data_IF_310652959959
#
_entry.id   IF_310652959959
#
_cell.length_a   1.000
_cell.length_b   1.000
_cell.length_c   1.000
_cell.angle_alpha   90.00
_cell.angle_beta   90.00
_cell.angle_gamma   90.00
#
_symmetry.space_group_name_H-M   'P 1'
#
loop_
_entity.id
_entity.type
_entity.pdbx_description
1 polymer ?
#
# COMPACT_ATOMS: atom_id res chain seq x y z
N UNK A 1 11.44 -50.81 11.18
CA UNK A 1 10.21 -50.92 10.56
C UNK A 1 10.10 -50.14 8.96
N UNK A 2 9.69 -50.68 8.18
CA UNK A 2 9.53 -50.44 7.13
C UNK A 2 8.20 -49.71 6.58
N UNK A 3 7.73 -48.23 6.72
CA UNK A 3 6.89 -47.28 6.81
C UNK A 3 6.37 -47.98 5.37
N UNK A 4 5.23 -48.75 4.85
CA UNK A 4 4.84 -48.82 3.53
C UNK A 4 3.66 -47.47 3.29
N UNK A 5 3.44 -46.21 3.05
CA UNK A 5 2.60 -45.37 3.16
C UNK A 5 1.56 -45.62 1.71
N UNK A 6 0.60 -46.15 2.03
CA UNK A 6 -0.56 -46.07 0.93
C UNK A 6 -0.31 -45.05 0.14
N UNK A 7 -0.47 -45.80 -1.10
CA UNK A 7 -0.35 -44.73 -2.14
C UNK A 7 -1.48 -43.72 -2.67
N UNK A 8 -2.82 -44.32 -1.99
CA UNK A 8 -3.90 -43.48 -1.32
C UNK A 8 -3.50 -41.75 -1.14
N UNK A 9 -2.09 -42.15 -0.11
CA UNK A 9 -1.98 -40.66 0.61
C UNK A 9 -1.22 -39.95 0.10
N UNK A 10 -0.71 -40.18 -0.99
CA UNK A 10 0.12 -39.60 -2.00
C UNK A 10 -0.77 -39.04 -2.90
N UNK A 11 -1.98 -39.29 -3.57
CA UNK A 11 -2.70 -38.97 -4.60
C UNK A 11 -3.33 -37.62 -3.42
N UNK A 12 -3.65 -37.51 -2.53
CA UNK A 12 -4.51 -36.81 -1.80
C UNK A 12 -3.42 -35.34 -1.87
N UNK A 13 -2.33 -35.22 -1.18
CA UNK A 13 -1.15 -34.50 -0.66
C UNK A 13 -0.76 -33.79 -2.26
N UNK A 14 -0.80 -34.41 -3.20
CA UNK A 14 0.01 -33.55 -4.61
C UNK A 14 -0.86 -32.37 -4.90
N UNK A 15 -2.74 -32.81 -5.20
CA UNK A 15 -3.17 -31.29 -5.54
C UNK A 15 -3.50 -30.08 -4.46
N UNK A 16 -3.40 -30.52 -3.21
CA UNK A 16 -3.39 -29.87 -2.25
C UNK A 16 -2.40 -28.54 -2.56
N UNK A 17 -0.63 -29.08 -2.82
CA UNK A 17 0.46 -28.18 -2.82
C UNK A 17 0.22 -27.74 -4.31
N UNK A 18 -0.58 -28.51 -5.01
CA UNK A 18 -0.23 -27.57 -6.41
C UNK A 18 -1.61 -26.81 -6.44
N UNK A 19 -2.67 -26.83 -5.41
CA UNK A 19 -3.77 -25.75 -5.41
C UNK A 19 -2.92 -24.38 -4.37
N UNK A 20 -1.69 -24.59 -3.90
CA UNK A 20 -1.43 -23.65 -3.00
C UNK A 20 -0.49 -23.05 -3.36
N UNK A 21 0.14 -23.39 -4.69
CA UNK A 21 1.08 -22.63 -5.81
C UNK A 21 0.24 -21.78 -6.86
N UNK A 22 -0.79 -21.51 -7.10
CA UNK A 22 -1.53 -21.17 -7.90
C UNK A 22 -2.22 -19.44 -7.46
N UNK A 23 -1.79 -19.42 -6.07
CA UNK A 23 -2.03 -17.57 -5.51
C UNK A 23 -0.79 -17.18 -5.20
N UNK A 24 -0.29 -17.06 -5.86
CA UNK A 24 1.19 -16.04 -6.19
C UNK A 24 0.75 -14.59 -6.79
N UNK A 25 -0.04 -14.15 -5.60
CA UNK A 25 -0.11 -13.38 -5.68
C UNK A 25 1.06 -12.28 -6.10
N UNK A 26 1.05 -11.81 -7.68
CA UNK A 26 1.94 -11.12 -8.17
C UNK A 26 2.18 -9.69 -7.79
N UNK A 27 2.96 -9.50 -7.07
CA UNK A 27 3.33 -8.59 -6.50
C UNK A 27 4.12 -7.85 -7.14
N UNK A 28 3.07 -7.40 -8.18
CA UNK A 28 3.66 -5.75 -9.16
C UNK A 28 4.01 -4.50 -7.77
N UNK A 29 5.46 -4.47 -7.86
CA UNK A 29 5.49 -3.43 -6.84
C UNK A 29 4.36 -2.26 -7.14
N UNK A 30 3.78 -2.84 -5.69
CA UNK A 30 2.78 -1.57 -5.56
C UNK A 30 3.86 -0.43 -5.37
N UNK A 31 4.33 0.72 -5.68
CA UNK A 31 4.90 1.79 -5.21
C UNK A 31 4.21 2.44 -4.12
N UNK A 32 4.21 2.45 -2.56
CA UNK A 32 3.49 2.48 -1.78
C UNK A 32 3.53 4.04 -2.02
N UNK A 33 4.13 4.73 -2.35
CA UNK A 33 4.30 6.40 -2.90
C UNK A 33 2.87 6.46 -3.77
N UNK A 34 2.26 5.44 -4.65
CA UNK A 34 0.86 5.63 -5.45
C UNK A 34 0.30 5.45 -4.50
N UNK A 35 -0.18 4.46 -3.54
CA UNK A 35 -1.18 4.36 -2.55
C UNK A 35 -1.55 5.48 -1.64
N UNK A 36 -0.33 5.95 -0.80
CA UNK A 36 -0.16 7.31 -0.18
C UNK A 36 -1.59 8.74 -0.64
N UNK A 37 -1.11 8.86 -2.39
CA UNK A 37 -1.38 9.78 -2.72
C UNK A 37 -3.28 9.56 -2.88
N UNK A 38 -3.62 8.52 -3.46
CA UNK A 38 -5.03 7.86 -3.63
C UNK A 38 -5.35 8.22 -1.98
N UNK A 39 -4.94 7.65 -0.97
CA UNK A 39 -5.56 7.86 -0.03
C UNK A 39 -5.56 9.24 0.34
N UNK A 40 -5.10 10.44 0.11
CA UNK A 40 -4.68 11.87 0.46
C UNK A 40 -5.94 12.93 -0.23
N UNK A 41 -6.03 11.95 -1.37
CA UNK A 41 -7.11 12.29 -2.04
C UNK A 41 -8.83 11.87 -1.66
N UNK A 42 -8.86 10.64 -1.03
CA UNK A 42 -10.18 10.53 -0.33
C UNK A 42 -9.52 10.82 1.11
N UNK A 43 -8.52 11.14 1.77
CA UNK A 43 -8.79 11.35 3.17
C UNK A 43 -8.79 13.47 3.06
N UNK A 44 -9.09 13.98 2.12
CA UNK A 44 -9.31 15.23 1.97
C UNK A 44 -10.68 16.10 1.66
N UNK A 45 -11.59 14.85 1.13
CA UNK A 45 -13.03 14.59 0.52
C UNK A 45 -13.90 15.69 1.48
N UNK A 46 -14.00 14.99 2.80
CA UNK A 46 -14.67 15.88 3.79
C UNK A 46 -14.80 17.39 3.64
N UNK A 47 -13.42 17.89 3.43
CA UNK A 47 -13.35 19.14 3.27
C UNK A 47 -14.21 19.77 2.56
N UNK A 48 -14.63 18.89 1.37
CA UNK A 48 -15.75 19.49 0.45
C UNK A 48 -17.19 20.32 0.94
N UNK A 49 -17.61 19.17 2.13
CA UNK A 49 -18.66 19.43 3.07
C UNK A 49 -18.62 20.96 3.24
N UNK A 50 -17.72 22.10 3.29
CA UNK A 50 -17.39 23.32 3.96
C UNK A 50 -18.19 24.22 2.78
N UNK A 51 -18.36 23.95 1.99
CA UNK A 51 -19.61 24.09 1.08
C UNK A 51 -20.72 24.44 1.54
N UNK A 52 -21.34 23.78 2.39
CA UNK A 52 -22.58 23.48 2.88
C UNK A 52 -22.76 24.66 3.98
N UNK A 53 -21.79 25.51 4.59
CA UNK A 53 -21.53 26.20 5.56
C UNK A 53 -21.05 27.71 5.00
N UNK A 54 -20.98 27.27 3.46
CA UNK A 54 -20.49 28.96 2.66
C UNK A 54 -19.26 29.14 2.83
N UNK A 55 -18.44 28.31 2.81
CA UNK A 55 -17.45 28.50 2.81
C UNK A 55 -17.27 27.58 0.83
N UNK A 56 -15.70 27.99 0.24
CA UNK A 56 -15.54 27.05 -0.85
C UNK A 56 -14.36 26.25 -0.51
N UNK A 57 -15.15 24.68 0.15
CA UNK A 57 -14.70 23.69 0.04
C UNK A 57 -13.71 23.25 -0.66
N UNK A 58 -14.18 23.02 -2.12
CA UNK A 58 -13.11 22.84 -2.90
C UNK A 58 -11.79 23.15 -3.00
N UNK A 59 -11.64 24.91 -2.88
CA UNK A 59 -10.52 25.47 -2.84
C UNK A 59 -9.44 24.96 -1.66
N UNK A 60 -10.59 24.59 -0.45
CA UNK A 60 -9.63 24.04 0.66
C UNK A 60 -9.03 22.68 0.85
N UNK A 61 -10.01 22.15 -0.24
CA UNK A 61 -9.52 20.70 -0.32
C UNK A 61 -8.50 20.94 -1.26
N UNK A 62 -8.20 21.42 -2.03
CA UNK A 62 -7.41 21.35 -3.36
C UNK A 62 -5.89 22.14 -2.50
N UNK A 63 -6.24 23.05 -1.63
CA UNK A 63 -5.20 23.70 -0.58
C UNK A 63 -4.47 22.89 0.20
N UNK A 64 -5.52 21.97 0.66
CA UNK A 64 -4.95 20.75 1.82
C UNK A 64 -3.96 19.60 0.88
N UNK A 65 -4.34 19.40 -0.33
CA UNK A 65 -3.85 18.27 -0.94
C UNK A 65 -2.74 18.73 -1.34
N UNK A 66 -2.69 20.04 -1.84
CA UNK A 66 -0.86 20.52 -2.39
C UNK A 66 0.17 20.81 -0.96
N UNK A 67 -0.48 20.90 -0.13
CA UNK A 67 0.46 21.34 1.26
C UNK A 67 0.52 19.97 1.84
N UNK A 68 0.22 18.78 1.58
CA UNK A 68 0.41 17.45 2.08
C UNK A 68 1.07 16.65 1.03
N UNK A 69 0.96 16.81 -0.28
CA UNK A 69 2.27 16.69 -1.43
C UNK A 69 3.22 17.25 -1.55
N UNK A 70 3.37 18.34 -1.20
CA UNK A 70 4.82 19.88 -0.64
C UNK A 70 5.37 18.61 0.20
N UNK A 71 4.69 18.17 1.38
CA UNK A 71 5.30 17.99 3.06
C UNK A 71 6.04 16.46 2.87
N UNK A 72 5.10 15.70 2.26
CA UNK A 72 5.32 14.07 1.75
C UNK A 72 6.54 13.97 1.09
N UNK A 73 6.30 14.99 -0.18
CA UNK A 73 7.82 15.21 -1.05
C UNK A 73 9.10 15.93 0.01
N UNK A 74 8.97 16.84 0.66
CA UNK A 74 10.09 17.12 1.60
C UNK A 74 10.62 16.22 2.36
N UNK A 75 9.14 15.25 3.33
CA UNK A 75 9.89 14.09 4.18
C UNK A 75 10.83 13.38 3.35
N UNK A 76 10.52 12.67 2.41
CA UNK A 76 10.98 11.72 1.39
C UNK A 76 12.35 12.28 1.18
N UNK A 77 12.69 13.46 0.93
CA UNK A 77 14.12 14.12 0.61
C UNK A 77 15.23 14.10 1.95
N UNK A 78 14.10 14.54 3.10
CA UNK A 78 14.64 14.19 4.38
C UNK A 78 15.27 12.77 5.01
N UNK A 79 14.37 11.69 4.50
CA UNK A 79 14.37 10.29 4.50
C UNK A 79 15.88 9.88 4.30
N UNK A 80 15.60 10.51 3.00
CA UNK A 80 16.63 9.62 1.98
C UNK A 80 18.17 10.55 2.41
N UNK A 81 18.01 11.57 2.77
CA UNK A 81 19.40 12.45 3.28
C UNK A 81 19.79 11.64 4.76
N UNK A 82 18.69 11.26 5.45
CA UNK A 82 19.24 10.54 6.78
C UNK A 82 19.52 9.21 6.78
N UNK A 83 19.38 8.67 5.48
CA UNK A 83 19.90 7.06 4.80
C UNK A 83 20.91 7.11 4.68
N UNK A 84 21.39 8.46 3.86
CA UNK A 84 22.83 8.39 3.55
C UNK A 84 23.91 8.95 4.52
N UNK A 85 23.61 8.93 5.79
CA UNK A 85 24.74 9.35 7.02
C UNK A 85 25.19 7.69 7.35
N UNK A 86 26.82 7.65 7.33
CA UNK A 86 27.44 6.75 7.62
C UNK A 86 27.10 6.75 9.55
N UNK A 87 26.47 5.49 9.96
CA UNK A 87 26.54 5.29 11.18
C UNK A 87 27.96 5.42 11.41
N UNK A 88 28.21 6.49 11.95
CA UNK A 88 29.72 6.77 12.99
C UNK A 88 29.88 5.68 13.78
#
# INVERSE_FOLDING_TARGET
MKTTLPLKFIAIIFPTILLSSGCQKETAATNPNSQGKTELHENTKPLQAADLVGYDGTKLRKSVDHITEANDKHNQEIEKMAETEPDQ
#
